data_IF_768531621994
#
_entry.id   IF_768531621994
#
_cell.length_a   1.000
_cell.length_b   1.000
_cell.length_c   1.000
_cell.angle_alpha   90.00
_cell.angle_beta   90.00
_cell.angle_gamma   90.00
#
_symmetry.space_group_name_H-M   'P 1'
#
loop_
_entity.id
_entity.type
_entity.pdbx_description
1 polymer ?
#
# COMPACT_ATOMS: atom_id res chain seq x y z
N UNK A 1 2.40 -15.35 -13.12
CA UNK A 1 1.93 -14.61 -12.02
C UNK A 1 3.59 -14.05 -11.29
N UNK A 2 3.88 -13.05 -10.68
CA UNK A 2 5.28 -12.98 -10.05
C UNK A 2 5.61 -13.50 -8.76
N UNK A 3 6.89 -14.02 -9.25
CA UNK A 3 7.56 -14.66 -7.79
C UNK A 3 8.22 -13.54 -6.84
N UNK A 4 7.46 -14.57 -5.71
CA UNK A 4 7.75 -13.28 -4.10
C UNK A 4 8.88 -12.64 -4.15
N UNK A 5 10.48 -13.73 -4.99
CA UNK A 5 12.17 -12.53 -4.47
C UNK A 5 11.76 -11.71 -5.21
N UNK A 6 10.79 -11.40 -6.53
CA UNK A 6 10.96 -10.13 -7.38
C UNK A 6 10.53 -9.52 -6.58
N UNK A 7 8.79 -9.43 -5.80
CA UNK A 7 8.55 -8.78 -5.19
C UNK A 7 9.25 -8.08 -4.18
N UNK A 8 9.95 -8.74 -3.20
CA UNK A 8 10.15 -8.95 -2.21
C UNK A 8 12.12 -7.90 -2.07
N UNK A 9 12.62 -8.40 -3.91
CA UNK A 9 13.54 -7.37 -4.42
C UNK A 9 12.78 -5.91 -4.92
N UNK A 10 11.94 -6.14 -5.32
CA UNK A 10 11.58 -4.58 -5.58
C UNK A 10 11.12 -3.45 -4.59
N UNK A 11 10.44 -4.07 -3.51
CA UNK A 11 10.64 -3.55 -2.39
C UNK A 11 12.18 -2.86 -1.66
N UNK A 12 13.02 -4.11 -1.71
CA UNK A 12 14.06 -3.49 -1.35
C UNK A 12 14.78 -2.26 -2.40
N UNK A 13 15.01 -2.40 -3.53
CA UNK A 13 15.05 -1.03 -4.90
C UNK A 13 14.19 0.10 -4.12
N UNK A 14 12.58 -0.25 -4.00
CA UNK A 14 12.27 1.51 -3.96
C UNK A 14 12.75 2.58 -2.44
N UNK A 15 12.45 1.25 -1.70
CA UNK A 15 12.84 1.76 -0.22
C UNK A 15 13.42 3.16 0.38
N UNK A 16 14.48 3.39 -0.43
CA UNK A 16 15.03 4.61 -0.63
C UNK A 16 14.47 6.09 -1.13
N UNK A 17 13.67 5.59 -2.12
CA UNK A 17 12.52 6.86 -2.26
C UNK A 17 10.74 6.93 -2.30
N UNK A 18 10.39 5.94 -1.48
CA UNK A 18 9.13 5.35 -1.20
C UNK A 18 8.80 5.56 0.06
N UNK A 19 7.42 6.35 0.54
CA UNK A 19 6.71 6.17 1.72
C UNK A 19 6.26 4.67 2.25
N UNK A 20 6.57 4.55 3.59
CA UNK A 20 5.87 3.36 4.58
C UNK A 20 4.35 4.31 4.35
N UNK A 21 3.03 4.33 3.59
CA UNK A 21 1.86 4.39 4.00
C UNK A 21 1.27 3.83 5.22
N UNK A 22 0.46 4.59 5.56
CA UNK A 22 -0.10 4.25 6.81
C UNK A 22 -1.65 3.07 6.36
N UNK A 23 -1.81 1.88 7.56
CA UNK A 23 -2.93 1.12 7.45
C UNK A 23 -4.27 2.20 8.19
N UNK A 24 -5.19 2.50 7.72
CA UNK A 24 -6.35 3.35 8.33
C UNK A 24 -7.65 2.44 8.37
N UNK A 25 -8.06 2.06 9.71
CA UNK A 25 -9.53 1.34 10.00
C UNK A 25 -10.62 1.92 9.60
N UNK A 26 -11.67 1.16 8.46
CA UNK A 26 -12.21 1.69 8.38
C UNK A 26 -14.01 2.03 9.31
N UNK A 27 -14.07 2.34 10.09
CA UNK A 27 -15.09 2.05 11.04
C UNK A 27 -16.76 1.80 10.39
N UNK A 28 -16.78 2.63 9.00
CA UNK A 28 -18.09 3.15 8.19
C UNK A 28 -18.26 2.05 7.71
N UNK A 29 -17.26 1.08 6.61
CA UNK A 29 -16.93 0.62 5.96
C UNK A 29 -17.22 -1.21 6.83
N UNK A 30 -16.51 -1.00 7.80
CA UNK A 30 -16.44 -1.97 8.73
C UNK A 30 -17.74 -2.73 9.51
N UNK A 31 -18.72 -1.43 9.24
CA UNK A 31 -19.62 -1.56 9.93
C UNK A 31 -20.82 -2.18 9.01
N UNK A 32 -20.52 -1.22 8.12
CA UNK A 32 -21.57 -1.78 6.75
C UNK A 32 -21.42 -3.32 5.98
N UNK A 33 -20.39 -4.04 6.17
CA UNK A 33 -19.99 -5.02 5.69
C UNK A 33 -19.96 -6.37 6.72
N UNK A 34 -19.64 -5.73 8.20
CA UNK A 34 -19.92 -6.55 9.21
C UNK A 34 -18.41 -7.62 8.92
N UNK A 35 -17.04 -6.44 8.72
CA UNK A 35 -16.01 -7.12 8.62
C UNK A 35 -15.00 -6.40 8.97
N UNK A 36 -13.87 -6.74 9.33
CA UNK A 36 -12.59 -5.55 9.50
C UNK A 36 -12.22 -4.56 8.11
N UNK A 37 -12.43 -3.95 8.09
CA UNK A 37 -11.81 -3.03 6.58
C UNK A 37 -10.60 -1.73 6.63
N UNK A 38 -9.74 -2.30 6.14
CA UNK A 38 -8.29 -1.40 6.22
C UNK A 38 -8.08 -1.12 5.31
N UNK A 39 -7.48 -0.24 4.87
CA UNK A 39 -7.00 0.71 3.92
C UNK A 39 -5.89 0.97 3.65
N UNK A 40 -4.94 0.86 2.72
CA UNK A 40 -3.79 1.11 2.67
C UNK A 40 -3.85 2.58 1.83
N UNK A 41 -3.11 3.61 2.64
CA UNK A 41 -3.47 5.06 2.02
C UNK A 41 -2.38 5.40 1.05
N UNK A 42 -2.62 4.82 -0.46
CA UNK A 42 -1.32 4.89 -1.56
C UNK A 42 -1.42 6.57 -2.09
N UNK A 43 -2.24 7.05 -1.50
CA UNK A 43 -3.07 8.82 -1.79
C UNK A 43 -2.01 9.48 -1.27
N UNK A 44 -1.16 8.86 -0.09
CA UNK A 44 -0.48 9.52 0.96
C UNK A 44 0.78 9.45 0.53
N UNK A 45 1.46 8.56 -0.65
CA UNK A 45 2.62 8.51 -1.41
C UNK A 45 2.95 9.67 -1.88
N UNK A 46 4.48 9.75 -1.90
CA UNK A 46 4.95 10.88 -2.84
C UNK A 46 4.62 11.84 -4.23
N UNK A 47 3.76 10.77 -4.63
CA UNK A 47 3.41 11.24 -6.04
C UNK A 47 1.80 11.22 -6.12
N UNK A 48 1.34 10.98 -4.99
CA UNK A 48 -0.22 10.89 -4.71
C UNK A 48 -0.93 9.92 -5.17
N UNK A 49 -0.10 8.74 -5.43
CA UNK A 49 -0.38 7.57 -5.72
C UNK A 49 1.06 6.29 -5.81
N UNK A 50 0.57 5.26 -6.13
CA UNK A 50 0.87 4.21 -5.68
C UNK A 50 1.97 3.63 -7.18
N UNK A 51 1.45 4.47 -8.42
CA UNK A 51 2.22 4.43 -9.31
C UNK A 51 4.11 4.38 -9.39
N UNK A 52 4.66 5.49 -7.62
CA UNK A 52 5.77 5.23 -8.13
C UNK A 52 6.85 4.01 -7.49
N UNK A 53 5.60 2.99 -7.10
CA UNK A 53 6.51 1.89 -6.62
C UNK A 53 7.35 1.08 -7.97
N UNK A 54 6.82 1.34 -9.08
CA UNK A 54 6.77 0.63 -10.31
C UNK A 54 7.24 1.41 -11.84
N UNK A 55 7.09 2.43 -11.20
CA UNK A 55 7.90 3.74 -12.47
C UNK A 55 9.36 3.26 -13.03
#
# INVERSE_FOLDING_TARGET
>A
MVDLNKIIQAKRTIAGFVDETPFAVSNKLSKNYNVNVFLKEENLQKTGAYKILGA
#
